data_IF_906895586335
#
_entry.id   IF_906895586335
#
_cell.length_a   1.000
_cell.length_b   1.000
_cell.length_c   1.000
_cell.angle_alpha   90.00
_cell.angle_beta   90.00
_cell.angle_gamma   90.00
#
_symmetry.space_group_name_H-M   'P 1'
#
loop_
_entity.id
_entity.type
_entity.pdbx_description
1 polymer ?
#
# COMPACT_ATOMS: atom_id res chain seq x y z
N UNK A 1 -2.52 5.07 -6.13
CA UNK A 1 -1.69 5.47 -5.16
C UNK A 1 -0.64 5.14 -4.50
N UNK A 2 0.71 5.96 -4.35
CA UNK A 2 1.61 4.92 -3.61
C UNK A 2 1.43 4.85 -2.32
N UNK A 3 1.42 4.07 -1.58
CA UNK A 3 1.58 3.77 -0.03
C UNK A 3 2.28 4.31 0.47
N UNK A 4 3.81 4.41 0.43
CA UNK A 4 4.76 5.35 1.15
C UNK A 4 4.54 7.29 0.85
N UNK A 5 3.81 7.21 -0.39
CA UNK A 5 3.57 8.79 -0.58
C UNK A 5 2.27 8.97 0.45
N UNK A 6 1.11 8.23 0.61
CA UNK A 6 0.30 8.54 1.80
C UNK A 6 0.57 8.38 2.54
N UNK A 7 1.35 7.55 3.42
CA UNK A 7 2.25 7.43 4.49
C UNK A 7 2.95 8.86 4.94
N UNK A 8 3.70 8.97 4.20
CA UNK A 8 4.84 10.07 4.54
C UNK A 8 3.95 11.48 4.30
N UNK A 9 3.03 12.11 3.65
CA UNK A 9 1.79 12.85 4.06
C UNK A 9 1.04 12.84 5.09
N UNK A 10 0.06 12.04 5.20
CA UNK A 10 -0.48 11.55 6.54
C UNK A 10 0.05 12.03 7.70
N UNK A 11 1.56 11.37 7.95
CA UNK A 11 2.19 11.28 9.27
C UNK A 11 2.54 13.11 8.82
N UNK A 12 3.19 13.93 8.32
CA UNK A 12 3.51 15.06 8.24
C UNK A 12 2.53 15.94 8.83
N UNK A 13 1.30 15.67 8.24
CA UNK A 13 -0.45 16.20 8.97
C UNK A 13 -0.37 15.95 10.42
N UNK A 14 0.37 14.63 10.26
CA UNK A 14 -0.42 14.13 12.10
C UNK A 14 0.68 14.82 13.14
N UNK A 15 2.14 15.11 12.68
CA UNK A 15 2.65 15.87 13.48
C UNK A 15 2.83 17.20 13.35
N UNK A 16 1.55 17.77 12.87
CA UNK A 16 1.35 19.31 12.66
C UNK A 16 2.43 19.94 11.65
N UNK A 17 3.47 19.45 10.88
CA UNK A 17 3.93 19.84 9.75
C UNK A 17 3.54 20.66 8.51
N UNK A 18 2.20 19.61 7.99
CA UNK A 18 1.34 20.20 7.12
C UNK A 18 -0.13 20.60 7.27
N UNK A 19 -0.73 21.26 6.38
CA UNK A 19 -2.52 21.27 7.10
C UNK A 19 -3.07 20.20 6.15
N UNK A 20 -4.15 20.41 7.15
CA UNK A 20 -5.19 18.87 5.94
C UNK A 20 -6.03 19.32 4.75
N UNK A 21 -6.04 20.41 4.58
CA UNK A 21 -6.77 21.11 3.10
C UNK A 21 -5.42 20.46 1.97
N UNK A 22 -4.03 21.13 2.64
CA UNK A 22 -2.89 20.68 1.97
C UNK A 22 -2.67 19.54 1.25
N UNK A 23 -2.60 18.44 2.64
CA UNK A 23 -3.03 16.99 2.05
C UNK A 23 -4.18 16.45 1.18
N UNK A 24 -5.44 17.00 1.35
CA UNK A 24 -6.67 16.53 0.63
C UNK A 24 -6.11 16.96 -0.90
N UNK A 25 -5.53 18.55 -1.06
CA UNK A 25 -4.93 18.62 -2.43
C UNK A 25 -4.00 17.57 -2.92
N UNK A 26 -2.81 17.46 -2.27
CA UNK A 26 -1.89 16.48 -2.48
C UNK A 26 -2.37 14.91 -2.79
N UNK A 27 -3.23 14.48 -2.44
CA UNK A 27 -2.92 13.18 -2.14
C UNK A 27 -4.66 12.84 -2.95
N UNK A 28 -5.48 14.25 -3.56
CA UNK A 28 -6.38 13.90 -4.63
C UNK A 28 -7.65 12.90 -3.53
N UNK A 29 -7.45 13.47 -2.32
CA UNK A 29 -8.59 12.48 -1.28
C UNK A 29 -9.38 13.97 -0.82
N UNK A 30 -10.51 13.33 -0.36
CA UNK A 30 -11.46 14.64 0.13
C UNK A 30 -11.08 14.33 1.94
N UNK A 31 -11.50 15.85 2.69
CA UNK A 31 -11.09 16.00 4.32
C UNK A 31 -11.75 14.67 5.10
N UNK A 32 -12.42 14.60 4.21
CA UNK A 32 -12.99 12.89 5.24
C UNK A 32 -11.81 12.26 5.20
N UNK A 33 -11.70 11.44 3.63
CA UNK A 33 -10.69 10.54 3.75
C UNK A 33 -9.42 10.43 4.33
N UNK A 34 -8.60 12.15 4.52
CA UNK A 34 -8.00 12.63 5.02
C UNK A 34 -7.96 12.04 6.52
N UNK A 35 -9.09 12.55 7.25
CA UNK A 35 -9.15 12.95 8.69
C UNK A 35 -9.41 11.08 8.92
N UNK A 36 -9.87 10.29 8.25
CA UNK A 36 -10.18 8.69 8.03
C UNK A 36 -8.65 8.25 8.47
N UNK A 37 -7.58 8.53 7.73
CA UNK A 37 -6.31 8.22 7.13
C UNK A 37 -5.51 8.95 8.77
N UNK A 38 -5.76 9.98 8.87
CA UNK A 38 -4.63 10.48 10.80
C UNK A 38 -5.19 9.54 11.45
N UNK A 39 -6.85 9.04 11.97
CA UNK A 39 -7.49 8.55 12.80
C UNK A 39 -6.80 7.31 12.84
N UNK A 40 -6.48 6.35 11.54
CA UNK A 40 -5.96 5.21 11.25
C UNK A 40 -4.40 5.07 11.74
N UNK A 41 -3.95 6.09 11.20
CA UNK A 41 -2.41 6.17 11.88
C UNK A 41 -2.07 6.48 13.38
N UNK A 42 -2.87 7.31 13.92
CA UNK A 42 -2.76 7.41 15.56
C UNK A 42 -2.89 5.71 16.07
N UNK A 43 -3.82 5.29 15.53
CA UNK A 43 -4.31 3.68 16.02
C UNK A 43 -3.12 2.51 15.71
N UNK A 44 -2.43 2.66 14.69
CA UNK A 44 -2.35 1.54 13.69
C UNK A 44 -0.74 1.80 13.25
N UNK A 45 -0.53 3.20 12.95
CA UNK A 45 0.90 3.92 12.64
C UNK A 45 1.14 3.68 10.98
N UNK A 46 2.02 3.05 10.36
CA UNK A 46 2.69 2.86 9.63
C UNK A 46 1.90 1.63 9.25
N UNK A 47 1.71 0.70 9.57
CA UNK A 47 0.75 -0.45 9.06
C UNK A 47 -0.32 -0.41 8.54
N UNK A 48 -1.38 0.99 8.61
CA UNK A 48 -2.30 0.64 8.42
C UNK A 48 -2.20 1.06 6.93
N UNK A 49 -1.20 1.79 6.32
CA UNK A 49 -0.81 2.16 4.83
C UNK A 49 -1.05 0.72 4.19
N UNK A 50 -0.73 -0.19 4.25
CA UNK A 50 -0.12 -1.37 3.78
C UNK A 50 -1.42 -1.85 2.96
N UNK A 51 -1.43 -2.33 1.93
CA UNK A 51 -2.60 -3.09 1.03
C UNK A 51 -2.80 -4.62 2.08
N UNK A 52 -3.98 -4.82 2.79
CA UNK A 52 -4.53 -5.85 3.04
C UNK A 52 -4.38 -7.18 2.02
N UNK A 53 -3.99 -7.21 0.72
CA UNK A 53 -3.30 -8.39 -0.16
C UNK A 53 -1.98 -8.24 0.19
N UNK A 54 -1.26 -7.24 0.05
CA UNK A 54 -0.23 -7.80 0.24
C UNK A 54 0.88 -8.80 0.85
N UNK A 55 1.39 -9.41 0.31
CA UNK A 55 2.25 -10.96 0.52
C UNK A 55 0.72 -12.54 0.28
N UNK A 56 -0.59 -11.86 0.12
CA UNK A 56 -0.98 -13.05 0.01
C UNK A 56 -1.37 -13.22 -1.15
N UNK A 57 -1.44 -14.62 -1.79
CA UNK A 57 -1.65 -15.62 -3.35
C UNK A 57 -3.16 -15.16 -3.84
N UNK A 58 -2.93 -14.24 -4.59
CA UNK A 58 -4.23 -14.79 -5.38
C UNK A 58 -5.24 -15.77 -5.59
N UNK A 59 -6.89 -15.76 -4.89
CA UNK A 59 -7.21 -17.58 -5.31
C UNK A 59 -6.91 -18.14 -6.42
N UNK A 60 -6.54 -17.00 -7.42
CA UNK A 60 -6.41 -18.14 -8.64
C UNK A 60 -4.99 -17.63 -8.91
N UNK A 61 -4.42 -17.57 -8.35
CA UNK A 61 -2.87 -17.89 -8.53
C UNK A 61 -1.92 -19.42 -9.34
N UNK A 62 -1.65 -18.83 -9.70
CA UNK A 62 -1.12 -20.58 -10.69
C UNK A 62 0.44 -20.83 -9.64
N UNK A 63 -0.27 -22.28 -9.26
CA UNK A 63 0.90 -22.70 -8.14
C UNK A 63 2.07 -22.79 -8.69
N UNK A 64 2.60 -22.47 -7.16
CA UNK A 64 3.94 -22.50 -7.31
C UNK A 64 4.97 -23.51 -8.02
N UNK A 65 4.35 -25.19 -8.00
CA UNK A 65 5.06 -26.27 -8.52
C UNK A 65 4.82 -26.14 -10.01
N UNK A 66 4.07 -25.49 -10.62
CA UNK A 66 3.77 -25.33 -12.28
C UNK A 66 4.52 -24.01 -12.34
N UNK A 67 4.64 -22.99 -11.81
CA UNK A 67 6.52 -21.65 -12.20
C UNK A 67 7.39 -22.80 -11.89
N UNK A 68 7.62 -23.64 -11.49
CA UNK A 68 9.09 -24.43 -11.28
C UNK A 68 9.02 -25.14 -12.41
N UNK A 69 8.30 -25.64 -12.85
CA UNK A 69 7.88 -26.77 -13.79
C UNK A 69 8.41 -26.24 -15.40
N UNK A 70 7.33 -24.75 -15.41
CA UNK A 70 7.74 -24.15 -16.59
C UNK A 70 9.43 -23.54 -16.54
N UNK A 71 10.13 -23.38 -15.62
CA UNK A 71 11.22 -22.44 -15.34
C UNK A 71 12.34 -23.75 -15.85
N UNK A 72 12.18 -25.07 -15.47
CA UNK A 72 13.25 -26.12 -15.32
C UNK A 72 12.68 -26.68 -16.83
N UNK A 73 11.72 -26.15 -17.36
CA UNK A 73 11.67 -26.71 -18.80
C UNK A 73 12.20 -26.01 -19.90
N UNK A 74 12.26 -24.47 -19.29
CA UNK A 74 12.78 -23.48 -20.30
C UNK A 74 13.95 -23.38 -19.97
N UNK A 75 14.88 -23.96 -18.64
CA UNK A 75 16.53 -24.46 -18.89
C UNK A 75 16.43 -25.82 -19.62
N UNK A 76 15.64 -26.49 -19.66
CA UNK A 76 16.07 -27.78 -19.94
C UNK A 76 16.41 -28.16 -21.93
N UNK A 77 15.87 -26.85 -22.29
CA UNK A 77 15.75 -26.06 -24.32
C UNK A 77 17.41 -25.48 -24.49
N UNK A 78 17.85 -25.11 -23.18
CA UNK A 78 19.69 -24.58 -23.36
C UNK A 78 20.37 -25.24 -23.04
#
# INVERSE_FOLDING_TARGET
>A
MNEDKKYKVIKAVAEKRKEKKRACVELGLSMRQVNRLIQDYQEGGKAVFSHGNRGKAARHAVPEETKRQVIELYQSFK
#
